data_IF_519036872670
#
_entry.id   IF_519036872670
#
_cell.length_a   1.000
_cell.length_b   1.000
_cell.length_c   1.000
_cell.angle_alpha   90.00
_cell.angle_beta   90.00
_cell.angle_gamma   90.00
#
_symmetry.space_group_name_H-M   'P 1'
#
loop_
_entity.id
_entity.type
_entity.pdbx_description
1 polymer ?
#
# COMPACT_ATOMS: atom_id res chain seq x y z
N UNK A 1 -1.47 -11.74 -2.15
CA UNK A 1 -2.67 -11.86 -2.63
C UNK A 1 -3.53 -10.22 -2.48
N UNK A 2 -4.22 -9.72 -3.08
CA UNK A 2 -4.95 -8.66 -3.11
C UNK A 2 -6.71 -8.84 -3.23
N UNK A 3 -7.32 -7.74 -2.99
CA UNK A 3 -8.57 -7.66 -3.73
C UNK A 3 -8.54 -7.04 -4.85
N UNK A 4 -9.88 -7.39 -5.86
CA UNK A 4 -10.18 -6.87 -7.28
C UNK A 4 -10.12 -5.48 -6.83
N UNK A 5 -10.87 -5.46 -6.32
CA UNK A 5 -11.47 -3.55 -5.58
C UNK A 5 -10.30 -2.72 -5.62
N UNK A 6 -9.14 -3.14 -4.56
CA UNK A 6 -8.16 -2.69 -3.98
C UNK A 6 -6.89 -2.63 -5.28
N UNK A 7 -6.44 -3.87 -6.08
CA UNK A 7 -6.09 -3.97 -7.20
C UNK A 7 -6.34 -2.58 -8.51
N UNK A 8 -7.81 -2.37 -8.75
CA UNK A 8 -8.10 -1.34 -9.43
C UNK A 8 -7.52 0.03 -8.97
N UNK A 9 -7.93 0.24 -7.53
CA UNK A 9 -7.88 1.27 -7.17
C UNK A 9 -5.84 1.96 -6.82
N UNK A 10 -5.25 1.02 -7.05
CA UNK A 10 -3.50 0.91 -6.76
C UNK A 10 -3.26 0.82 -7.84
N UNK A 11 -4.12 0.55 -9.30
CA UNK A 11 -3.16 0.62 -10.86
C UNK A 11 -3.53 2.01 -10.80
N UNK A 12 -4.86 2.72 -10.71
CA UNK A 12 -5.04 4.08 -11.00
C UNK A 12 -4.23 5.27 -10.39
N UNK A 13 -3.83 4.99 -9.33
CA UNK A 13 -3.06 5.62 -8.52
C UNK A 13 -1.56 5.64 -8.91
N UNK A 14 -1.14 4.53 -9.18
CA UNK A 14 0.46 4.05 -9.30
C UNK A 14 0.51 4.79 -10.69
N UNK A 15 -0.21 4.76 -11.72
CA UNK A 15 0.00 5.36 -12.66
C UNK A 15 -0.52 6.31 -12.79
N UNK A 16 -1.40 7.29 -12.32
CA UNK A 16 -1.50 8.66 -12.21
C UNK A 16 -0.05 9.26 -11.52
N UNK A 17 0.96 8.46 -10.91
CA UNK A 17 2.21 8.95 -9.95
C UNK A 17 3.10 8.68 -10.66
N UNK A 18 3.16 7.88 -11.99
CA UNK A 18 4.09 7.82 -12.81
C UNK A 18 4.68 8.91 -13.67
N UNK A 19 3.83 10.26 -13.79
CA UNK A 19 4.39 11.72 -14.05
C UNK A 19 5.23 12.00 -12.94
N UNK A 20 4.85 12.17 -12.09
CA UNK A 20 5.44 12.62 -10.41
C UNK A 20 7.16 12.33 -10.65
N UNK A 21 7.99 12.94 -11.06
CA UNK A 21 9.66 12.37 -10.81
C UNK A 21 10.02 11.19 -9.54
N UNK A 22 9.20 12.46 -8.38
CA UNK A 22 9.57 11.99 -6.58
C UNK A 22 9.19 10.34 -6.63
N UNK A 23 8.05 10.34 -7.34
CA UNK A 23 7.13 9.11 -7.17
C UNK A 23 7.03 7.86 -8.14
N UNK A 24 7.90 8.12 -9.24
CA UNK A 24 7.33 7.45 -10.45
C UNK A 24 8.44 6.34 -10.58
N UNK A 25 9.36 5.98 -9.58
CA UNK A 25 10.08 4.64 -9.50
C UNK A 25 9.20 3.69 -8.47
N UNK A 26 8.89 4.42 -7.39
CA UNK A 26 8.21 3.43 -6.79
C UNK A 26 6.55 3.17 -7.18
N UNK A 27 5.96 4.11 -7.84
CA UNK A 27 4.48 3.72 -8.81
C UNK A 27 4.85 2.39 -9.92
N UNK A 28 5.95 2.12 -10.43
CA UNK A 28 6.97 1.71 -11.01
C UNK A 28 7.08 0.20 -10.61
N UNK A 29 7.45 -0.10 -9.46
CA UNK A 29 7.85 -0.72 -8.60
C UNK A 29 6.10 -1.38 -7.80
N UNK A 30 5.26 -0.47 -7.46
CA UNK A 30 3.62 -1.06 -7.20
C UNK A 30 3.42 -1.77 -8.20
N UNK A 31 3.19 -1.13 -9.34
CA UNK A 31 2.86 -1.66 -10.60
C UNK A 31 3.17 -3.47 -11.14
N UNK A 32 4.69 -3.52 -10.83
CA UNK A 32 5.12 -4.89 -10.73
C UNK A 32 4.85 -5.83 -10.21
N UNK A 33 4.67 -5.46 -8.83
CA UNK A 33 4.11 -6.15 -7.69
C UNK A 33 2.67 -6.70 -8.39
N UNK A 34 1.75 -5.23 -8.26
CA UNK A 34 0.43 -5.61 -9.08
C UNK A 34 0.38 -6.87 -10.08
N UNK A 35 1.18 -6.49 -10.49
CA UNK A 35 0.98 -7.90 -12.14
C UNK A 35 1.65 -9.42 -11.35
N UNK A 36 2.22 -9.39 -10.84
CA UNK A 36 2.65 -10.66 -9.82
C UNK A 36 1.40 -11.14 -9.18
N UNK A 37 0.90 -10.23 -8.52
CA UNK A 37 -0.21 -10.21 -7.14
C UNK A 37 -1.30 -11.47 -8.00
N UNK A 38 -1.89 -12.40 -6.76
CA UNK A 38 -2.66 -13.48 -7.24
C UNK A 38 -4.00 -12.53 -6.29
N UNK A 39 -5.02 -11.80 -7.54
CA UNK A 39 -6.21 -11.24 -7.49
C UNK A 39 -7.33 -11.89 -6.67
N UNK A 40 -8.15 -11.68 -5.72
CA UNK A 40 -9.20 -12.78 -5.42
C UNK A 40 -10.20 -11.85 -4.85
N UNK A 41 -11.59 -12.39 -5.07
CA UNK A 41 -12.60 -11.24 -4.53
C UNK A 41 -12.25 -10.64 -2.79
N UNK A 42 -12.73 -9.56 -2.60
CA UNK A 42 -12.34 -8.81 -1.42
C UNK A 42 -12.79 -10.39 -0.12
N UNK A 43 -14.28 -10.86 -0.13
CA UNK A 43 -14.90 -11.86 0.60
C UNK A 43 -13.74 -13.18 0.98
N UNK A 44 -12.45 -13.51 -0.20
CA UNK A 44 -11.63 -14.41 0.04
C UNK A 44 -10.42 -13.96 0.47
N UNK A 45 -10.02 -12.55 0.90
CA UNK A 45 -8.96 -12.53 1.72
C UNK A 45 -8.68 -13.00 2.50
N UNK A 46 -7.41 -13.83 3.44
CA UNK A 46 -7.31 -14.28 4.02
C UNK A 46 -6.69 -12.83 5.31
N UNK A 47 -7.92 -13.37 6.61
CA UNK A 47 -7.42 -12.41 7.60
C UNK A 47 -6.15 -11.51 7.96
N UNK A 48 -5.39 -12.31 8.06
CA UNK A 48 -3.80 -11.78 8.16
C UNK A 48 -3.08 -11.45 6.82
N UNK A 49 -3.60 -10.99 5.88
CA UNK A 49 -3.71 -10.36 4.43
C UNK A 49 -3.79 -9.15 5.07
N UNK A 50 -2.88 -7.76 4.65
CA UNK A 50 -2.78 -6.47 4.63
C UNK A 50 -3.14 -6.17 3.43
N UNK A 51 -4.57 -5.43 3.41
CA UNK A 51 -5.05 -4.61 2.61
C UNK A 51 -5.11 -3.06 2.60
N UNK A 52 -5.55 -2.15 1.46
CA UNK A 52 -6.14 -1.12 1.71
C UNK A 52 -6.63 -0.69 2.69
N UNK A 53 -6.62 0.47 3.58
CA UNK A 53 -7.41 0.67 4.89
C UNK A 53 -7.33 0.08 6.16
N UNK A 54 -6.63 -1.38 5.96
CA UNK A 54 -6.22 -2.12 7.41
C UNK A 54 -5.18 -1.38 8.14
N UNK A 55 -5.85 -1.68 9.50
CA UNK A 55 -4.92 -0.83 10.52
C UNK A 55 -3.55 -2.10 11.12
N UNK A 56 -2.50 -1.85 11.00
CA UNK A 56 -1.54 -2.97 10.91
C UNK A 56 -0.67 -2.48 11.90
N UNK A 57 -0.04 -3.37 13.25
CA UNK A 57 0.73 -3.49 13.81
C UNK A 57 2.21 -3.61 13.70
N UNK A 58 3.17 -2.33 13.91
CA UNK A 58 4.34 -2.68 12.59
C UNK A 58 5.23 -2.74 14.85
N UNK A 59 6.22 -3.43 14.24
CA UNK A 59 7.79 -3.11 14.98
C UNK A 59 8.83 -2.42 13.88
N UNK A 60 9.44 -1.68 15.05
CA UNK A 60 10.93 -1.59 14.06
C UNK A 60 11.74 -2.66 14.40
N UNK A 61 12.56 -2.88 13.97
CA UNK A 61 13.18 -4.19 13.97
C UNK A 61 14.87 -3.49 14.22
N UNK A 62 15.09 -2.76 14.35
CA UNK A 62 16.56 -1.58 14.80
C UNK A 62 16.20 -1.17 16.24
N UNK A 63 15.14 -0.26 16.42
CA UNK A 63 14.70 0.55 17.72
C UNK A 63 13.95 -0.58 18.72
N UNK A 64 13.15 -1.92 17.79
CA UNK A 64 11.54 -2.49 19.04
C UNK A 64 10.09 -2.07 19.43
N UNK A 65 10.71 -0.68 18.54
CA UNK A 65 9.24 -0.15 18.69
C UNK A 65 8.21 -0.18 18.06
N UNK A 66 7.18 -0.65 18.93
CA UNK A 66 5.63 -0.91 18.23
C UNK A 66 5.07 0.29 18.07
N UNK A 67 3.96 0.14 17.27
CA UNK A 67 3.16 1.62 16.57
C UNK A 67 2.52 0.71 15.80
N UNK A 68 0.97 1.47 15.31
CA UNK A 68 -0.20 1.20 15.14
C UNK A 68 -0.07 2.00 13.67
N UNK A 69 -0.09 1.33 12.24
CA UNK A 69 -0.62 2.31 11.69
C UNK A 69 -1.72 1.95 10.46
N UNK A 70 -2.19 3.48 9.61
CA UNK A 70 -3.63 2.51 8.57
C UNK A 70 -2.79 2.58 7.56
N UNK A 71 -2.38 1.52 6.54
CA UNK A 71 -2.66 1.73 4.74
C UNK A 71 -3.47 2.09 4.34
N UNK A 72 -3.18 3.73 3.68
CA UNK A 72 -3.96 4.18 3.08
C UNK A 72 -3.52 4.73 1.24
N UNK A 73 -3.93 5.29 0.45
CA UNK A 73 -3.87 5.56 -0.88
C UNK A 73 -3.23 7.23 -0.78
N UNK A 74 -2.36 7.46 -1.91
CA UNK A 74 -1.86 8.98 -1.98
C UNK A 74 -2.74 9.45 -1.71
N UNK A 75 -3.03 10.99 -1.20
CA UNK A 75 -3.84 12.11 -0.82
C UNK A 75 -4.80 11.52 0.15
N UNK A 76 -4.93 10.80 0.96
CA UNK A 76 -5.74 10.43 1.94
C UNK A 76 -4.62 10.24 3.64
N UNK A 77 -3.61 10.56 3.45
CA UNK A 77 -2.40 10.67 4.50
C UNK A 77 -2.47 12.24 5.73
N UNK A 78 -2.88 13.31 4.70
CA UNK A 78 -3.72 14.45 5.28
C UNK A 78 -4.91 14.36 6.80
N UNK A 79 -5.14 12.95 6.66
CA UNK A 79 -6.45 13.11 7.54
C UNK A 79 -5.88 12.41 9.12
N UNK A 80 -5.07 12.18 9.41
CA UNK A 80 -4.47 11.25 10.55
C UNK A 80 -3.38 11.07 11.25
N UNK A 81 -3.20 10.75 12.37
CA UNK A 81 -1.44 10.96 12.62
C UNK A 81 -0.82 9.94 12.43
N UNK A 82 -1.52 8.75 11.70
CA UNK A 82 -0.62 7.26 11.78
C UNK A 82 -1.14 6.99 10.32
N UNK A 83 -1.47 7.64 9.30
CA UNK A 83 -1.83 7.25 8.11
C UNK A 83 -0.45 7.16 7.48
N UNK A 84 -0.38 5.82 6.52
CA UNK A 84 0.91 5.50 5.71
C UNK A 84 0.66 5.35 4.15
N UNK A 85 0.96 6.07 3.25
CA UNK A 85 0.84 5.95 1.95
C UNK A 85 1.56 4.58 1.43
N UNK A 86 0.66 3.62 0.69
CA UNK A 86 1.03 2.54 0.13
C UNK A 86 2.03 2.75 -0.71
N UNK A 87 2.20 3.99 -1.59
CA UNK A 87 3.55 4.53 -2.66
C UNK A 87 4.30 4.06 -1.73
N UNK A 88 4.72 4.65 -0.53
CA UNK A 88 5.64 4.69 0.51
C UNK A 88 6.49 3.46 0.66
N UNK A 89 5.68 2.34 1.31
CA UNK A 89 6.04 0.78 1.13
C UNK A 89 6.79 0.17 -0.13
N UNK A 90 6.24 0.74 -1.41
CA UNK A 90 6.25 0.08 -2.30
C UNK A 90 8.02 0.63 -2.82
N UNK A 91 8.44 1.58 -2.04
CA UNK A 91 9.41 2.34 -2.19
C UNK A 91 10.58 1.75 -1.21
N UNK A 92 10.58 1.23 -0.67
CA UNK A 92 11.14 0.64 0.26
C UNK A 92 11.72 -0.69 -0.23
N UNK A 93 13.47 -1.00 0.32
CA UNK A 93 14.78 -1.23 -0.52
C UNK A 93 14.04 -3.15 0.32
#
# INVERSE_FOLDING_TARGET
>A
MISETDRERLVAVATAALTDRGRAAAASNLLRELDRATIVPAAQLPANVVAVHSRVHLRDNITGEESWITLVLPGETKGGTNALSVLTLSGAP
#
